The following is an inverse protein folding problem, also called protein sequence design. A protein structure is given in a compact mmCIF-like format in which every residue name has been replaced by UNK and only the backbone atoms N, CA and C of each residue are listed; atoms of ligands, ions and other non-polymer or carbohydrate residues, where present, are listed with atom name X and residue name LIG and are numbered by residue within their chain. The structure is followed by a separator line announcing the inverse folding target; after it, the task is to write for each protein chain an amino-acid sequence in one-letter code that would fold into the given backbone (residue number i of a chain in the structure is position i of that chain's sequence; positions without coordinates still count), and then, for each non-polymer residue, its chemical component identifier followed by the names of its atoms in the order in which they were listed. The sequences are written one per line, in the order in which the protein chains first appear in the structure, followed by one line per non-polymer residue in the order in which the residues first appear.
data_IF_658724226820
#
_entry.id   IF_658724226820
#
_cell.length_a   1.000
_cell.length_b   1.000
_cell.length_c   1.000
_cell.angle_alpha   90.00
_cell.angle_beta   90.00
_cell.angle_gamma   90.00
#
_symmetry.space_group_name_H-M   'P 1'
#
loop_
_entity.id
_entity.type
_entity.pdbx_description
1 polymer ?
#
# COMPACT_ATOMS: atom_id res chain seq x y z
N UNK A 1 -26.29 0.90 -44.53
CA UNK A 1 -26.22 2.01 -43.96
C UNK A 1 -26.85 0.83 -42.51
N UNK A 2 -26.03 0.02 -41.30
CA UNK A 2 -26.69 -0.18 -40.14
C UNK A 2 -27.63 0.52 -39.43
N UNK A 3 -28.65 0.36 -38.29
CA UNK A 3 -29.08 0.83 -38.09
C UNK A 3 -28.43 1.33 -36.86
N UNK A 4 -27.56 1.02 -36.65
CA UNK A 4 -26.55 1.59 -35.11
C UNK A 4 -26.11 2.86 -35.21
N UNK A 5 -26.09 3.09 -36.59
CA UNK A 5 -24.99 4.11 -37.00
C UNK A 5 -26.35 5.07 -37.09
N UNK A 6 -27.43 5.16 -37.03
CA UNK A 6 -28.72 5.97 -36.82
C UNK A 6 -28.55 6.30 -35.61
N UNK A 7 -28.69 5.44 -34.26
CA UNK A 7 -28.96 5.52 -33.06
C UNK A 7 -28.10 6.17 -32.62
N UNK A 8 -25.95 6.18 -32.47
CA UNK A 8 -25.20 6.90 -32.27
C UNK A 8 -25.04 7.83 -33.02
N UNK A 9 -26.16 8.54 -34.01
CA UNK A 9 -26.01 10.34 -34.15
C UNK A 9 -27.34 10.98 -33.57
N UNK A 10 -28.16 10.10 -32.80
CA UNK A 10 -29.09 10.29 -32.22
C UNK A 10 -28.98 10.84 -30.51
N UNK A 11 -27.94 9.83 -30.55
CA UNK A 11 -27.57 10.33 -28.95
C UNK A 11 -26.15 11.26 -28.79
N UNK A 12 -25.64 11.86 -30.19
CA UNK A 12 -25.39 13.41 -30.39
C UNK A 12 -25.96 14.30 -30.80
N UNK A 13 -27.00 14.24 -30.72
CA UNK A 13 -28.25 15.91 -31.22
C UNK A 13 -28.66 15.97 -29.93
N UNK A 14 -28.54 17.14 -29.29
CA UNK A 14 -28.82 18.20 -28.56
C UNK A 14 -30.32 18.58 -28.09
N UNK A 15 -31.01 17.32 -28.58
CA UNK A 15 -32.67 17.70 -28.65
C UNK A 15 -32.91 17.69 -27.01
N UNK A 16 -34.24 17.77 -26.85
CA UNK A 16 -35.10 17.21 -25.29
C UNK A 16 -34.64 15.80 -25.16
N UNK A 17 -35.23 14.88 -26.18
CA UNK A 17 -35.28 13.89 -25.70
C UNK A 17 -34.01 13.16 -25.73
N UNK A 18 -33.02 12.92 -26.67
CA UNK A 18 -31.80 12.79 -25.91
C UNK A 18 -31.38 13.37 -24.65
N UNK A 19 -31.24 14.69 -23.75
CA UNK A 19 -30.98 15.03 -22.92
C UNK A 19 -32.01 13.60 -21.84
N UNK A 20 -33.26 13.98 -21.92
CA UNK A 20 -34.09 12.53 -21.37
C UNK A 20 -33.55 11.41 -21.60
N UNK A 21 -33.27 10.88 -22.52
CA UNK A 21 -32.17 9.44 -22.16
C UNK A 21 -31.00 9.27 -22.07
N UNK A 22 -30.32 10.46 -21.57
CA UNK A 22 -29.68 10.51 -21.04
C UNK A 22 -29.12 10.12 -19.46
N UNK A 23 -30.49 11.24 -19.04
CA UNK A 23 -30.99 11.21 -17.47
C UNK A 23 -31.20 9.20 -17.39
N UNK A 24 -31.69 9.36 -18.08
CA UNK A 24 -32.30 7.87 -17.91
C UNK A 24 -31.61 6.60 -17.86
N UNK A 25 -30.77 6.88 -18.71
CA UNK A 25 -29.29 6.10 -18.74
C UNK A 25 -28.67 6.18 -17.64
N UNK A 26 -28.24 7.43 -17.00
CA UNK A 26 -27.17 7.70 -16.19
C UNK A 26 -27.79 7.28 -14.48
N UNK A 27 -29.72 6.91 -14.75
CA UNK A 27 -30.24 6.43 -13.57
C UNK A 27 -30.34 5.04 -13.46
N UNK A 28 -30.76 4.35 -15.19
CA UNK A 28 -30.41 2.79 -14.36
C UNK A 28 -29.03 2.27 -14.63
N UNK A 29 -28.65 3.29 -14.85
CA UNK A 29 -26.66 2.44 -14.40
C UNK A 29 -26.40 2.88 -13.16
N UNK A 30 -26.91 3.57 -12.20
CA UNK A 30 -25.75 4.24 -11.09
C UNK A 30 -25.38 5.66 -11.31
N UNK A 31 -25.14 5.50 -12.78
CA UNK A 31 -23.79 7.55 -12.93
C UNK A 31 -25.21 8.39 -12.40
N UNK A 32 -24.19 9.77 -12.76
CA UNK A 32 -24.58 10.90 -12.13
C UNK A 32 -25.60 11.58 -13.36
N UNK A 33 -27.09 11.56 -12.78
CA UNK A 33 -28.35 11.85 -13.55
C UNK A 33 -28.30 13.27 -14.27
N UNK A 34 -27.77 14.12 -13.10
CA UNK A 34 -28.03 15.38 -13.65
C UNK A 34 -26.29 16.06 -13.85
N UNK A 35 -26.53 16.76 -15.38
CA UNK A 35 -24.95 17.46 -15.56
C UNK A 35 -24.76 18.20 -14.42
N UNK A 36 -23.50 18.37 -14.12
CA UNK A 36 -22.76 19.02 -13.05
C UNK A 36 -22.00 19.41 -13.30
N UNK A 37 -21.43 20.53 -12.77
CA UNK A 37 -19.65 21.09 -13.19
C UNK A 37 -18.75 19.81 -13.51
N UNK A 38 -17.99 20.40 -14.13
CA UNK A 38 -16.30 19.23 -14.60
C UNK A 38 -15.78 19.18 -13.30
N UNK A 39 -15.65 20.40 -12.69
CA UNK A 39 -14.66 20.54 -11.28
C UNK A 39 -15.54 19.75 -10.13
N UNK A 40 -16.85 20.15 -9.99
CA UNK A 40 -17.47 19.16 -8.98
C UNK A 40 -17.38 17.78 -9.32
N UNK A 41 -17.54 17.09 -10.53
CA UNK A 41 -17.34 15.80 -10.86
C UNK A 41 -16.05 15.15 -10.93
N UNK A 42 -14.92 15.37 -10.85
CA UNK A 42 -13.49 15.37 -11.11
C UNK A 42 -13.46 15.10 -9.55
N UNK A 43 -13.74 16.14 -8.78
CA UNK A 43 -13.47 16.09 -7.12
C UNK A 43 -13.92 15.34 -6.71
N UNK A 44 -15.46 14.80 -6.60
CA UNK A 44 -16.19 13.97 -5.72
C UNK A 44 -16.23 12.09 -6.56
N UNK A 45 -16.80 12.73 -7.45
CA UNK A 45 -16.39 11.65 -8.56
C UNK A 45 -15.78 10.62 -8.88
N UNK A 46 -14.58 11.60 -9.35
CA UNK A 46 -13.38 11.00 -9.81
C UNK A 46 -12.52 10.49 -8.52
N UNK A 47 -12.53 10.92 -7.60
CA UNK A 47 -11.81 10.81 -5.89
C UNK A 47 -12.32 9.63 -5.56
N UNK A 48 -13.68 9.28 -5.42
CA UNK A 48 -14.02 8.33 -4.74
C UNK A 48 -14.48 7.09 -6.01
N UNK A 49 -14.15 7.14 -6.98
CA UNK A 49 -14.36 6.34 -8.46
C UNK A 49 -13.10 4.89 -8.28
N UNK A 50 -12.01 6.01 -7.65
CA UNK A 50 -10.88 5.24 -7.46
C UNK A 50 -10.05 5.10 -6.26
N UNK A 51 -9.23 4.08 -5.97
CA UNK A 51 -8.91 3.69 -4.68
C UNK A 51 -7.94 4.72 -4.47
N UNK A 52 -8.06 5.54 -2.92
CA UNK A 52 -7.39 6.92 -2.44
C UNK A 52 -5.90 6.14 -2.40
N UNK A 53 -4.45 6.87 -3.12
CA UNK A 53 -3.18 6.29 -3.17
C UNK A 53 -2.85 5.91 -1.75
N UNK A 54 -3.29 6.09 -0.71
CA UNK A 54 -2.62 6.22 0.53
C UNK A 54 -3.12 4.50 0.73
N UNK A 55 -4.11 4.11 0.32
CA UNK A 55 -4.75 2.47 0.14
C UNK A 55 -4.09 1.68 -0.88
N UNK A 56 -3.76 2.26 -1.82
CA UNK A 56 -3.20 1.12 -3.32
C UNK A 56 -2.01 0.04 -2.36
N UNK A 57 -2.54 -1.03 -2.49
CA UNK A 57 -1.49 -1.99 -2.19
C UNK A 57 0.00 -1.81 -2.36
N UNK A 58 0.43 -1.18 -3.74
CA UNK A 58 1.87 -0.64 -4.34
C UNK A 58 2.52 -0.37 -3.28
N UNK A 59 1.80 1.19 -2.53
CA UNK A 59 1.88 2.08 -1.49
C UNK A 59 2.24 1.33 0.10
N UNK A 60 1.10 0.76 0.47
CA UNK A 60 0.97 0.16 1.56
C UNK A 60 2.01 -1.11 2.14
N UNK A 61 1.89 -2.10 1.05
CA UNK A 61 2.75 -2.83 1.10
C UNK A 61 4.30 -3.45 -0.13
N UNK A 62 4.64 -1.65 0.39
CA UNK A 62 6.02 -1.72 -0.47
C UNK A 62 7.42 -2.01 0.31
N UNK A 63 7.13 -2.21 1.80
CA UNK A 63 8.20 -2.76 2.28
C UNK A 63 7.96 -4.38 2.66
N UNK A 64 8.71 -5.37 2.90
CA UNK A 64 7.69 -6.69 3.39
C UNK A 64 8.03 -6.48 4.69
N UNK A 65 7.04 -7.57 5.54
CA UNK A 65 6.87 -7.38 6.91
C UNK A 65 8.55 -7.92 7.46
N UNK A 66 9.48 -7.56 7.72
CA UNK A 66 10.43 -7.71 7.73
C UNK A 66 10.83 -8.50 9.23
N UNK A 67 10.28 -7.47 10.45
CA UNK A 67 9.86 -8.11 11.80
C UNK A 67 9.53 -9.15 12.23
N UNK A 68 8.17 -10.10 11.01
CA UNK A 68 7.71 -11.02 11.67
C UNK A 68 8.84 -12.62 10.65
N UNK A 69 9.43 -12.01 9.29
CA UNK A 69 10.25 -12.93 9.22
C UNK A 69 11.17 -13.31 10.00
N UNK A 70 11.80 -12.00 10.45
CA UNK A 70 12.91 -12.12 11.61
C UNK A 70 12.63 -13.15 12.77
N UNK A 71 11.39 -12.91 13.23
CA UNK A 71 10.94 -13.26 14.08
C UNK A 71 11.03 -15.22 14.34
N UNK A 72 10.02 -14.96 13.08
CA UNK A 72 10.20 -16.84 12.49
C UNK A 72 11.17 -17.61 12.36
N UNK A 73 12.08 -17.09 11.31
CA UNK A 73 13.73 -17.23 11.61
C UNK A 73 14.48 -17.13 12.61
N UNK A 74 14.13 -16.78 13.93
CA UNK A 74 14.73 -16.78 14.85
C UNK A 74 14.15 -17.88 15.49
N UNK A 75 12.82 -18.05 15.39
CA UNK A 75 12.23 -19.31 16.49
C UNK A 75 12.75 -20.45 15.37
N UNK A 76 12.53 -20.46 14.12
CA UNK A 76 13.04 -21.58 13.48
C UNK A 76 14.77 -22.27 13.98
N UNK A 77 15.18 -21.18 14.45
CA UNK A 77 16.85 -21.45 14.45
C UNK A 77 16.40 -22.08 15.83
N UNK A 78 15.86 -21.72 16.77
CA UNK A 78 16.05 -21.75 18.47
C UNK A 78 15.44 -23.46 18.11
N UNK A 79 14.45 -23.43 17.60
CA UNK A 79 14.01 -25.11 17.17
C UNK A 79 15.01 -26.19 16.88
N UNK A 80 15.83 -25.56 16.34
CA UNK A 80 16.78 -26.29 15.43
C UNK A 80 16.47 -26.84 14.04
N UNK A 81 15.52 -26.13 13.59
CA UNK A 81 14.86 -26.44 12.13
C UNK A 81 15.45 -25.59 11.38
N UNK A 82 16.36 -24.35 11.71
CA UNK A 82 16.89 -23.91 10.23
C UNK A 82 18.62 -23.21 11.31
N UNK A 83 19.38 -23.07 10.26
CA UNK A 83 20.66 -22.89 10.83
C UNK A 83 21.16 -21.55 9.73
N UNK A 84 21.28 -20.52 11.06
CA UNK A 84 21.82 -19.06 10.51
C UNK A 84 23.23 -18.97 11.06
N UNK A 85 24.15 -19.00 10.18
CA UNK A 85 25.35 -18.82 9.84
C UNK A 85 25.93 -17.46 10.29
N UNK A 86 24.95 -16.67 10.04
CA UNK A 86 25.28 -15.16 9.85
C UNK A 86 24.76 -14.75 11.83
N UNK A 87 24.36 -15.33 11.91
CA UNK A 87 23.84 -14.96 13.59
C UNK A 87 25.14 -16.06 14.52
N UNK A 88 25.31 -17.50 14.04
CA UNK A 88 26.44 -17.88 14.86
C UNK A 88 28.15 -17.18 14.73
N UNK A 89 28.00 -16.69 13.47
CA UNK A 89 29.62 -16.21 13.41
C UNK A 89 29.09 -14.59 14.24
N UNK A 90 28.24 -13.96 14.38
CA UNK A 90 27.93 -13.00 15.43
C UNK A 90 27.98 -13.20 17.11
N UNK A 91 27.33 -14.56 16.96
CA UNK A 91 27.84 -14.75 18.62
C UNK A 91 29.25 -14.99 19.12
N UNK A 92 30.15 -15.88 18.16
CA UNK A 92 31.15 -15.99 18.26
C UNK A 92 32.09 -14.72 18.70
N UNK A 93 31.78 -14.02 17.73
CA UNK A 93 32.66 -13.13 17.73
C UNK A 93 32.63 -12.07 18.64
N UNK A 94 31.16 -12.18 19.54
CA UNK A 94 30.40 -11.71 20.98
C UNK A 94 31.13 -12.42 21.78
N UNK A 95 31.61 -13.78 21.64
CA UNK A 95 31.89 -14.69 22.58
C UNK A 95 33.66 -14.48 22.83
N UNK A 96 34.72 -14.28 21.64
CA UNK A 96 35.87 -14.10 21.76
C UNK A 96 35.95 -12.26 22.40
N UNK A 97 35.38 -11.57 21.97
CA UNK A 97 35.46 -9.88 22.37
C UNK A 97 35.02 -9.90 23.93
N UNK A 98 34.32 -11.38 24.59
CA UNK A 98 33.83 -11.04 26.12
C UNK A 98 35.05 -11.29 26.67
N UNK A 99 36.09 -12.68 26.29
CA UNK A 99 37.29 -12.67 26.61
C UNK A 99 38.65 -12.24 26.26
N UNK A 100 38.11 -11.24 25.32
CA UNK A 100 38.97 -10.30 25.76
C UNK A 100 38.78 -8.73 26.29
N UNK A 101 38.29 -9.00 27.49
CA UNK A 101 37.54 -8.18 28.25
C UNK A 101 36.55 -6.82 27.40
N UNK A 102 36.29 -6.81 26.21
CA UNK A 102 36.08 -5.78 25.31
C UNK A 102 34.42 -6.26 25.66
N UNK A 103 33.86 -6.25 26.86
CA UNK A 103 32.25 -6.52 27.08
C UNK A 103 31.42 -5.72 26.79
N UNK A 104 30.70 -5.39 26.24
CA UNK A 104 29.62 -4.20 26.03
C UNK A 104 29.32 -3.48 27.75
N UNK A 105 29.74 -2.86 27.84
CA UNK A 105 29.67 -1.90 29.08
C UNK A 105 27.75 -1.66 29.24
N UNK A 106 27.21 -1.91 30.29
CA UNK A 106 25.99 -1.72 30.77
C UNK A 106 26.18 -0.62 31.48
N UNK A 107 25.31 0.95 30.81
CA UNK A 107 25.70 2.09 31.60
C UNK A 107 25.30 1.83 33.15
N UNK A 108 25.67 2.90 33.58
CA UNK A 108 25.27 3.14 35.43
C UNK A 108 23.72 3.94 35.20
N UNK A 109 22.81 2.51 35.35
CA UNK A 109 21.58 2.69 35.03
C UNK A 109 21.21 1.42 34.26
N UNK A 110 21.35 0.46 34.00
CA UNK A 110 20.49 -0.51 33.04
C UNK A 110 20.40 0.21 31.32
N UNK A 111 20.13 1.34 30.99
CA UNK A 111 19.60 1.92 29.50
C UNK A 111 21.15 1.83 28.56
N UNK A 112 21.29 1.30 27.87
CA UNK A 112 22.32 1.01 26.60
C UNK A 112 22.73 2.64 26.03
N UNK A 113 23.90 2.71 26.18
CA UNK A 113 23.94 4.18 25.62
C UNK A 113 24.01 3.88 24.01
N UNK A 114 22.95 4.32 23.11
CA UNK A 114 22.78 4.71 22.19
C UNK A 114 24.23 5.45 21.45
N UNK A 115 24.75 4.67 20.70
CA UNK A 115 25.64 5.89 19.94
C UNK A 115 25.01 6.95 19.38
N UNK A 116 25.74 8.37 19.67
CA UNK A 116 24.65 9.38 18.97
C UNK A 116 25.34 9.41 17.59
N UNK A 117 24.69 9.64 16.44
CA UNK A 117 24.52 9.80 15.02
C UNK A 117 25.11 10.65 15.10
N UNK A 118 26.01 11.12 14.35
CA UNK A 118 26.56 11.80 13.55
C UNK A 118 27.21 11.19 11.63
#
# INVERSE_FOLDING_TARGET
MSNYFKYSHIVQVSTNYAKRMSILSNRIFGEVPVPRDVKTMNRVVGRFSTTPPYKRPFIIDYYPRHVETGWLMKHLRDYGLFRDEHADFVEEMRRLRELRGKIKRLNKGGEKKSKSLI
#
